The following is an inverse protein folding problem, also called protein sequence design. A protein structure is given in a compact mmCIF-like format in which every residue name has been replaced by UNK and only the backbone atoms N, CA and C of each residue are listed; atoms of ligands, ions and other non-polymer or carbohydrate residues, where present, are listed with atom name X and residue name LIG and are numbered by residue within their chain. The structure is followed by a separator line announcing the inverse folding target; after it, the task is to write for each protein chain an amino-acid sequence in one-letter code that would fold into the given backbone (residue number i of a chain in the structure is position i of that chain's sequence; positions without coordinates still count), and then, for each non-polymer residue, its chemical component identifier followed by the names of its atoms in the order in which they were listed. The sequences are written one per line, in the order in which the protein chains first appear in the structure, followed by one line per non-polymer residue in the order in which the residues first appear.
data_IF_742635521787
#
_entry.id   IF_742635521787
#
_cell.length_a   1.000
_cell.length_b   1.000
_cell.length_c   1.000
_cell.angle_alpha   90.00
_cell.angle_beta   90.00
_cell.angle_gamma   90.00
#
_symmetry.space_group_name_H-M   'P 1'
#
loop_
_entity.id
_entity.type
_entity.pdbx_description
1 polymer ?
#
# COMPACT_ATOMS: atom_id res chain seq x y z
N UNK A 1 -51.73 -32.83 20.37
CA UNK A 1 -51.97 -31.70 18.71
C UNK A 1 -51.72 -30.55 19.16
N UNK A 2 -51.62 -29.80 18.13
CA UNK A 2 -51.34 -28.18 17.66
C UNK A 2 -51.43 -27.39 18.33
N UNK A 3 -50.38 -26.66 18.81
CA UNK A 3 -49.46 -25.76 17.95
C UNK A 3 -49.89 -24.47 17.01
N UNK A 4 -49.63 -23.49 17.31
CA UNK A 4 -49.49 -22.37 16.88
C UNK A 4 -48.71 -21.21 17.15
N UNK A 5 -47.62 -20.79 16.74
CA UNK A 5 -46.89 -19.95 16.47
C UNK A 5 -47.37 -18.61 16.70
N UNK A 6 -47.26 -17.89 17.64
CA UNK A 6 -47.37 -16.06 17.43
C UNK A 6 -46.06 -15.31 16.44
N UNK A 7 -46.54 -14.85 15.74
CA UNK A 7 -45.39 -14.14 14.22
C UNK A 7 -45.70 -12.61 14.91
N UNK A 8 -44.63 -11.96 15.60
CA UNK A 8 -44.92 -10.84 15.90
C UNK A 8 -44.44 -10.01 14.93
N UNK A 9 -45.27 -9.23 14.23
CA UNK A 9 -45.13 -8.55 13.48
C UNK A 9 -43.90 -6.95 14.12
N UNK A 10 -43.24 -6.03 13.68
CA UNK A 10 -42.52 -4.91 14.09
C UNK A 10 -41.12 -4.66 12.95
N UNK A 11 -41.34 -3.45 12.14
CA UNK A 11 -41.98 -2.05 12.08
C UNK A 11 -41.91 -1.60 10.43
N UNK A 12 -43.05 -0.86 10.42
CA UNK A 12 -43.08 -0.39 9.42
C UNK A 12 -42.58 1.22 9.39
N UNK A 13 -41.51 1.76 8.70
CA UNK A 13 -41.04 3.12 9.16
C UNK A 13 -41.73 4.08 8.10
N UNK A 14 -42.15 4.84 8.76
CA UNK A 14 -43.34 5.68 7.66
C UNK A 14 -42.95 6.24 6.58
N UNK A 15 -43.68 6.68 6.09
CA UNK A 15 -43.96 7.28 4.87
C UNK A 15 -43.95 9.19 4.86
N UNK A 16 -43.20 10.04 4.74
CA UNK A 16 -43.70 11.46 4.31
C UNK A 16 -43.54 11.74 3.03
N UNK A 17 -44.72 11.48 2.31
CA UNK A 17 -45.31 12.07 1.63
C UNK A 17 -45.10 13.44 0.72
N UNK A 18 -44.28 13.53 -0.53
CA UNK A 18 -43.86 14.76 -1.21
C UNK A 18 -43.95 14.39 -2.56
N UNK A 19 -45.40 14.63 -3.02
CA UNK A 19 -45.58 14.50 -4.43
C UNK A 19 -45.18 15.32 -5.80
N UNK A 20 -44.37 14.64 -6.52
CA UNK A 20 -45.02 14.97 -8.36
C UNK A 20 -44.51 13.59 -8.91
N UNK A 21 -45.19 13.11 -9.70
CA UNK A 21 -44.70 12.62 -11.23
C UNK A 21 -43.59 11.84 -11.67
N UNK A 22 -43.23 10.76 -11.53
CA UNK A 22 -42.07 10.08 -12.39
C UNK A 22 -42.68 8.74 -12.21
N UNK A 23 -42.85 7.58 -12.96
CA UNK A 23 -43.20 5.91 -12.86
C UNK A 23 -43.02 5.45 -11.80
N UNK A 24 -43.68 4.46 -10.83
CA UNK A 24 -43.83 4.34 -10.00
C UNK A 24 -42.19 3.25 -9.55
N UNK A 25 -41.04 3.73 -9.81
CA UNK A 25 -39.85 2.82 -9.33
C UNK A 25 -39.87 2.38 -8.02
N UNK A 26 -40.26 1.01 -8.02
CA UNK A 26 -40.07 0.36 -6.46
C UNK A 26 -38.92 0.54 -5.82
N UNK A 27 -38.69 0.22 -5.15
CA UNK A 27 -36.90 0.48 -3.86
C UNK A 27 -36.22 -0.88 -4.26
N UNK A 28 -35.40 -0.81 -4.71
CA UNK A 28 -34.72 -2.13 -4.29
C UNK A 28 -33.80 -1.96 -3.09
N UNK A 29 -34.03 -3.43 -2.56
CA UNK A 29 -32.86 -3.55 -1.51
C UNK A 29 -32.13 -5.10 -1.99
N UNK A 30 -30.89 -4.28 -1.38
CA UNK A 30 -29.65 -5.28 -1.57
C UNK A 30 -29.06 -5.47 -0.43
N UNK A 31 -28.99 -6.59 0.00
CA UNK A 31 -28.17 -7.13 1.99
C UNK A 31 -26.64 -7.68 1.04
N UNK A 32 -25.80 -7.13 2.26
CA UNK A 32 -24.35 -7.55 2.75
C UNK A 32 -24.64 -8.65 3.21
N UNK A 33 -23.72 -9.45 3.85
CA UNK A 33 -23.40 -10.54 4.77
C UNK A 33 -24.47 -9.99 5.71
N UNK A 34 -25.09 -11.10 6.59
CA UNK A 34 -25.70 -10.99 7.66
C UNK A 34 -25.67 -9.99 8.90
N UNK A 35 -26.26 -9.13 9.18
CA UNK A 35 -25.41 -8.29 10.47
C UNK A 35 -24.63 -6.72 9.77
N UNK A 36 -23.91 -6.78 8.33
CA UNK A 36 -23.16 -6.08 7.85
C UNK A 36 -23.67 -4.38 7.74
N UNK A 37 -24.52 -4.89 5.84
CA UNK A 37 -25.34 -3.25 5.61
C UNK A 37 -26.04 -3.93 4.90
N UNK A 38 -27.56 -3.03 4.88
CA UNK A 38 -28.39 -3.31 4.28
C UNK A 38 -28.76 -1.90 3.06
N UNK A 39 -28.55 -2.02 2.01
CA UNK A 39 -28.62 -1.14 0.71
C UNK A 39 -29.84 -0.84 0.58
N UNK A 40 -30.93 0.51 0.02
CA UNK A 40 -31.82 0.42 -0.18
C UNK A 40 -31.40 2.19 -1.49
N UNK A 41 -32.41 1.55 -2.63
CA UNK A 41 -31.84 2.29 -3.78
C UNK A 41 -33.13 2.37 -4.66
N UNK A 42 -33.48 3.13 -5.45
CA UNK A 42 -34.26 3.12 -6.32
C UNK A 42 -33.65 2.78 -7.77
N UNK A 43 -32.35 2.82 -7.87
CA UNK A 43 -31.61 1.99 -9.37
C UNK A 43 -30.74 1.19 -8.43
N UNK A 44 -31.17 -0.56 -9.31
CA UNK A 44 -30.04 -1.64 -8.78
C UNK A 44 -28.90 -1.54 -8.81
N UNK A 45 -28.54 -1.26 -10.19
CA UNK A 45 -27.08 -0.95 -10.13
C UNK A 45 -26.06 -0.26 -9.74
N UNK A 46 -26.61 0.87 -9.28
CA UNK A 46 -26.30 1.78 -7.75
C UNK A 46 -26.32 1.21 -6.39
N UNK A 47 -27.57 -0.06 -6.38
CA UNK A 47 -27.35 -0.20 -5.13
C UNK A 47 -26.54 -1.78 -4.90
N UNK A 48 -26.68 -2.03 -6.29
CA UNK A 48 -25.10 -3.25 -5.94
C UNK A 48 -23.81 -2.97 -5.99
N UNK A 49 -23.48 -2.00 -6.96
CA UNK A 49 -22.04 -1.27 -6.94
C UNK A 49 -21.49 -0.66 -4.92
N UNK A 50 -23.02 -0.20 -4.00
CA UNK A 50 -22.59 0.51 -2.87
C UNK A 50 -22.48 -0.74 -2.23
N UNK A 51 -23.35 -2.42 -2.31
CA UNK A 51 -22.75 -3.00 -1.29
C UNK A 51 -21.86 -3.78 -1.82
N UNK A 52 -21.17 -3.83 -3.09
CA UNK A 52 -19.91 -4.34 -3.70
C UNK A 52 -19.12 -3.63 -2.80
N UNK A 53 -18.73 -2.31 -2.81
CA UNK A 53 -18.06 -1.21 -1.58
C UNK A 53 -18.39 -1.66 -0.33
N UNK A 54 -19.31 -2.04 0.11
CA UNK A 54 -19.48 -1.91 1.71
C UNK A 54 -18.62 -3.24 1.97
N UNK A 55 -19.10 -4.29 1.51
CA UNK A 55 -18.18 -5.59 1.91
C UNK A 55 -16.74 -5.79 1.50
N UNK A 56 -16.21 -4.86 0.18
CA UNK A 56 -14.93 -4.11 0.44
C UNK A 56 -14.07 -3.99 1.34
N UNK A 57 -15.28 -2.43 1.71
CA UNK A 57 -14.88 -1.59 2.91
C UNK A 57 -14.89 -2.47 4.09
N UNK A 58 -16.09 -3.16 4.75
CA UNK A 58 -15.74 -4.28 5.68
C UNK A 58 -14.68 -5.16 5.92
N UNK A 59 -14.25 -6.03 4.68
CA UNK A 59 -13.24 -6.55 4.78
C UNK A 59 -11.93 -6.02 4.95
N UNK A 60 -11.48 -5.03 4.39
CA UNK A 60 -10.62 -4.50 5.11
C UNK A 60 -10.19 -3.53 6.09
N UNK A 61 -11.19 -3.29 6.78
CA UNK A 61 -11.65 -2.64 8.14
C UNK A 61 -11.74 -3.84 9.22
N UNK A 62 -12.00 -4.94 8.55
CA UNK A 62 -12.44 -5.47 10.40
C UNK A 62 -11.26 -5.64 11.06
N UNK A 63 -10.28 -6.11 10.92
CA UNK A 63 -8.60 -6.13 11.55
C UNK A 63 -8.57 -4.76 12.09
N UNK A 64 -8.13 -3.82 11.62
CA UNK A 64 -7.69 -2.61 11.25
C UNK A 64 -9.10 -2.06 13.13
N UNK A 65 -10.32 -2.01 12.55
CA UNK A 65 -11.49 -1.66 14.09
C UNK A 65 -11.73 -2.72 14.67
N UNK A 66 -11.25 -4.19 14.69
CA UNK A 66 -11.58 -5.05 15.48
C UNK A 66 -13.22 -5.04 15.35
N UNK A 67 -13.93 -5.09 13.88
CA UNK A 67 -15.43 -4.96 14.03
C UNK A 67 -15.72 -6.88 13.94
N UNK A 68 -16.72 -6.80 14.87
CA UNK A 68 -17.50 -8.25 14.59
C UNK A 68 -17.73 -9.04 13.73
N UNK A 69 -17.85 -10.25 13.94
CA UNK A 69 -18.27 -11.09 12.71
C UNK A 69 -19.49 -10.45 11.82
N UNK A 70 -20.63 -10.03 12.62
CA UNK A 70 -21.54 -9.03 12.39
C UNK A 70 -22.61 -8.01 13.68
N UNK A 71 -23.29 -7.48 13.22
CA UNK A 71 -23.98 -6.46 13.93
C UNK A 71 -24.82 -7.11 14.52
N UNK A 72 -25.78 -6.75 15.37
CA UNK A 72 -27.15 -7.19 15.70
C UNK A 72 -28.32 -6.21 14.85
N UNK A 73 -27.67 -5.57 14.55
CA UNK A 73 -28.41 -4.25 13.27
C UNK A 73 -27.42 -4.08 12.46
N UNK A 74 -27.91 -4.23 10.98
CA UNK A 74 -26.87 -3.60 10.31
C UNK A 74 -27.18 -1.68 10.51
N UNK A 75 -25.68 -1.34 9.44
CA UNK A 75 -25.46 -0.09 9.08
C UNK A 75 -26.65 -0.12 7.78
N UNK A 76 -27.58 0.92 8.15
CA UNK A 76 -28.76 1.08 6.79
C UNK A 76 -28.07 2.08 5.46
N UNK A 77 -28.19 1.84 4.44
CA UNK A 77 -27.73 2.88 3.46
C UNK A 77 -29.11 3.28 2.68
N UNK A 78 -28.72 3.93 2.27
CA UNK A 78 -30.55 4.95 1.30
C UNK A 78 -29.49 5.48 0.58
N UNK A 79 -29.82 5.06 -1.13
CA UNK A 79 -29.51 6.17 -1.97
C UNK A 79 -30.75 7.00 -2.38
N UNK A 80 -30.38 8.36 -2.11
CA UNK A 80 -31.24 9.53 -2.73
C UNK A 80 -31.09 9.71 -4.19
N UNK A 81 -31.94 9.73 -5.03
CA UNK A 81 -31.79 9.90 -7.15
C UNK A 81 -31.95 11.78 -6.31
N UNK A 82 -30.58 12.38 -7.89
CA UNK A 82 -30.48 13.22 -7.88
C UNK A 82 -32.15 14.41 -8.02
N UNK A 83 -32.17 15.24 -7.70
CA UNK A 83 -33.25 16.32 -7.98
C UNK A 83 -34.25 16.00 -6.60
N UNK A 84 -34.48 15.55 -6.12
CA UNK A 84 -35.08 14.59 -4.66
C UNK A 84 -34.20 15.49 -3.63
N UNK A 85 -34.94 16.98 -2.69
CA UNK A 85 -35.01 17.34 -1.99
C UNK A 85 -33.91 18.95 -1.99
N UNK A 86 -33.68 19.68 -1.08
CA UNK A 86 -32.78 20.96 -0.68
C UNK A 86 -31.18 20.46 -0.77
N UNK A 87 -30.39 21.20 -1.89
CA UNK A 87 -28.93 21.29 -1.85
C UNK A 87 -28.45 21.26 -0.69
N UNK A 88 -27.32 19.93 -0.49
CA UNK A 88 -26.51 19.94 0.93
C UNK A 88 -25.57 19.03 0.56
N UNK A 89 -25.27 18.60 1.92
CA UNK A 89 -23.92 17.47 1.95
C UNK A 89 -23.96 16.33 1.55
N UNK A 90 -23.05 15.87 0.44
CA UNK A 90 -22.67 14.69 -0.61
C UNK A 90 -23.66 13.59 0.32
N UNK A 91 -23.46 13.18 1.38
CA UNK A 91 -24.09 12.34 2.69
C UNK A 91 -24.22 13.05 4.07
N UNK A 92 -25.03 12.12 4.45
CA UNK A 92 -25.51 12.45 5.73
C UNK A 92 -25.51 11.40 6.84
N UNK A 93 -24.95 10.82 7.50
CA UNK A 93 -24.62 9.57 9.08
C UNK A 93 -25.73 9.82 10.25
N UNK A 94 -27.10 9.32 10.23
CA UNK A 94 -27.76 9.47 11.40
C UNK A 94 -27.66 7.86 12.60
N UNK A 95 -27.63 8.64 13.45
CA UNK A 95 -27.65 7.59 14.63
C UNK A 95 -29.45 7.45 15.21
N UNK A 96 -30.39 6.99 14.85
CA UNK A 96 -31.35 7.19 15.52
C UNK A 96 -31.49 6.39 16.84
N UNK A 97 -32.65 6.99 17.85
CA UNK A 97 -32.82 6.36 18.94
C UNK A 97 -32.88 4.86 18.80
N UNK A 98 -32.29 4.21 19.94
CA UNK A 98 -32.29 2.27 19.82
C UNK A 98 -31.37 1.67 19.35
N UNK A 99 -30.16 3.00 18.43
CA UNK A 99 -28.86 2.33 17.62
C UNK A 99 -28.96 2.09 16.41
N UNK A 100 -29.87 2.54 15.74
CA UNK A 100 -30.42 2.68 14.03
C UNK A 100 -29.18 3.30 13.56
N UNK A 101 -27.92 2.63 12.73
CA UNK A 101 -27.66 3.43 11.76
C UNK A 101 -27.85 4.11 10.31
N UNK A 102 -28.12 5.23 10.21
CA UNK A 102 -28.59 5.28 8.33
C UNK A 102 -27.12 6.23 8.23
N UNK A 103 -27.06 5.72 6.47
CA UNK A 103 -26.22 6.22 6.27
C UNK A 103 -26.97 7.04 4.72
N UNK A 104 -27.12 7.93 4.84
CA UNK A 104 -27.85 8.87 3.00
C UNK A 104 -26.92 9.47 2.74
N UNK A 105 -26.68 8.44 1.44
CA UNK A 105 -25.93 9.37 0.04
C UNK A 105 -26.59 10.05 -0.81
N UNK A 106 -26.51 11.40 -0.89
CA UNK A 106 -27.08 11.70 -2.44
C UNK A 106 -26.66 11.70 -3.64
N UNK A 107 -27.50 11.40 -4.62
CA UNK A 107 -26.99 11.47 -6.20
C UNK A 107 -26.56 10.05 -6.85
N UNK A 108 -27.17 9.70 -8.10
CA UNK A 108 -27.00 8.81 -8.67
C UNK A 108 -25.28 8.15 -8.99
N UNK A 109 -24.19 9.00 -8.89
CA UNK A 109 -23.13 8.89 -8.99
C UNK A 109 -22.17 9.43 -8.13
N UNK A 110 -21.64 8.63 -6.93
CA UNK A 110 -21.39 9.48 -5.54
C UNK A 110 -19.69 8.55 -6.49
N UNK A 111 -19.03 10.00 -6.09
CA UNK A 111 -17.30 9.46 -6.11
C UNK A 111 -17.25 8.45 -5.50
N UNK A 112 -15.95 7.55 -5.35
CA UNK A 112 -15.76 6.82 -4.78
C UNK A 112 -14.58 7.07 -3.65
N UNK A 113 -14.29 8.02 -3.43
CA UNK A 113 -13.96 9.06 -1.93
C UNK A 113 -14.89 9.16 -0.65
N UNK A 114 -15.96 9.73 -1.68
CA UNK A 114 -16.78 9.98 -0.69
C UNK A 114 -17.58 9.20 -0.54
N UNK A 115 -18.33 7.98 -1.31
CA UNK A 115 -18.75 6.82 -0.92
C UNK A 115 -17.34 6.41 0.10
N UNK A 116 -16.91 5.55 0.40
CA UNK A 116 -16.03 5.57 1.14
C UNK A 116 -15.65 5.86 2.55
N UNK A 117 -16.08 7.50 2.47
CA UNK A 117 -16.09 8.51 3.62
C UNK A 117 -17.04 7.75 4.57
N UNK A 118 -18.07 7.53 3.85
CA UNK A 118 -19.99 7.47 4.00
C UNK A 118 -19.73 6.23 4.74
N UNK A 119 -19.60 5.01 3.59
CA UNK A 119 -19.51 3.88 4.46
C UNK A 119 -18.38 4.23 6.10
N UNK A 120 -17.80 4.68 5.83
CA UNK A 120 -16.59 4.63 6.75
C UNK A 120 -17.22 5.13 8.07
N UNK A 121 -17.82 6.30 8.31
CA UNK A 121 -18.71 7.09 9.09
C UNK A 121 -19.65 6.14 9.14
N UNK A 122 -20.49 5.56 8.47
CA UNK A 122 -21.82 4.91 9.06
C UNK A 122 -21.17 3.61 9.81
N UNK A 123 -19.93 2.91 9.33
CA UNK A 123 -19.55 1.44 10.36
C UNK A 123 -18.69 2.55 11.72
N UNK A 124 -18.33 3.32 11.82
CA UNK A 124 -17.46 3.80 12.82
C UNK A 124 -19.13 3.94 13.70
N UNK A 125 -19.59 4.87 12.95
CA UNK A 125 -21.14 4.97 14.14
C UNK A 125 -21.62 3.54 14.52
N UNK A 126 -21.51 2.76 14.15
CA UNK A 126 -22.32 1.58 14.33
C UNK A 126 -21.19 0.92 15.41
N UNK A 127 -20.44 0.72 15.17
CA UNK A 127 -19.13 0.27 15.59
C UNK A 127 -19.38 0.90 17.55
N UNK A 128 -19.62 2.78 17.72
CA UNK A 128 -19.43 3.19 18.96
C UNK A 128 -21.07 2.68 19.74
N UNK A 129 -21.99 2.54 18.50
CA UNK A 129 -23.35 1.88 19.08
C UNK A 129 -23.13 0.53 19.54
N UNK A 130 -22.36 -0.05 19.12
CA UNK A 130 -22.37 -1.43 19.43
C UNK A 130 -21.23 -1.53 20.63
N UNK A 131 -20.43 -0.95 21.00
CA UNK A 131 -19.39 -0.74 22.16
C UNK A 131 -20.47 0.05 23.76
N UNK A 132 -21.40 0.91 23.37
CA UNK A 132 -22.00 1.60 24.32
C UNK A 132 -22.97 1.47 24.62
N UNK A 133 -24.05 0.68 23.58
CA UNK A 133 -25.37 0.23 23.55
C UNK A 133 -26.44 1.62 22.84
N UNK A 134 -27.68 1.14 22.53
CA UNK A 134 -28.82 1.73 21.92
C UNK A 134 -28.83 3.52 22.46
N UNK A 135 -28.68 3.84 23.42
CA UNK A 135 -29.25 5.05 23.74
C UNK A 135 -27.47 5.90 23.55
N UNK A 136 -26.40 5.81 22.96
CA UNK A 136 -25.47 6.24 22.91
C UNK A 136 -25.50 6.98 21.65
N UNK A 137 -24.78 8.18 21.37
CA UNK A 137 -25.12 8.89 20.87
C UNK A 137 -23.07 9.18 20.15
N UNK A 138 -22.49 8.07 19.35
CA UNK A 138 -20.99 7.89 19.24
C UNK A 138 -20.76 9.21 18.24
N UNK A 139 -19.39 9.88 18.72
CA UNK A 139 -19.10 10.53 17.71
C UNK A 139 -18.10 10.02 17.05
N UNK A 140 -18.14 10.51 15.64
CA UNK A 140 -17.21 9.92 14.64
C UNK A 140 -15.77 10.78 14.49
N UNK A 141 -14.33 10.91 14.95
CA UNK A 141 -13.64 12.16 14.98
C UNK A 141 -13.48 11.93 13.60
N UNK A 142 -13.16 13.67 12.84
CA UNK A 142 -12.99 13.47 11.49
C UNK A 142 -11.38 12.55 10.64
N UNK A 143 -10.41 12.82 11.30
CA UNK A 143 -9.47 12.39 11.07
C UNK A 143 -9.48 10.76 11.07
N UNK A 144 -10.50 10.52 12.53
CA UNK A 144 -10.60 8.84 12.17
C UNK A 144 -11.05 8.45 10.65
N UNK A 145 -12.36 9.00 10.47
CA UNK A 145 -12.69 8.94 9.30
C UNK A 145 -12.44 8.80 8.08
N UNK A 146 -11.39 9.34 7.55
CA UNK A 146 -10.43 9.71 6.59
C UNK A 146 -9.05 8.87 6.61
N UNK A 147 -8.55 8.24 8.02
CA UNK A 147 -7.70 7.62 8.04
C UNK A 147 -8.40 6.47 7.60
N UNK A 148 -9.10 5.91 8.21
CA UNK A 148 -9.85 4.80 7.44
C UNK A 148 -10.04 4.65 6.27
N UNK A 149 -10.75 5.72 5.74
CA UNK A 149 -11.35 5.85 4.22
C UNK A 149 -9.90 5.46 3.53
N UNK A 150 -8.77 6.58 3.39
CA UNK A 150 -7.29 6.14 3.33
C UNK A 150 -7.08 5.10 3.13
N UNK A 151 -7.13 4.17 4.59
CA UNK A 151 -6.20 2.80 4.70
C UNK A 151 -7.11 1.99 3.46
N UNK A 152 -8.11 2.05 3.22
CA UNK A 152 -9.24 1.31 2.75
C UNK A 152 -8.59 1.47 1.14
N UNK A 153 -8.59 2.36 1.33
CA UNK A 153 -8.30 2.87 -0.49
C UNK A 153 -6.71 2.31 -0.87
N UNK A 154 -5.65 2.13 -0.26
CA UNK A 154 -4.52 2.23 -0.20
C UNK A 154 -4.27 0.22 -0.31
N UNK A 155 -5.40 -0.19 0.27
CA UNK A 155 -5.34 -1.70 0.41
C UNK A 155 -6.01 -2.33 -1.05
N UNK A 156 -7.15 -1.27 -1.37
CA UNK A 156 -8.11 -1.64 -2.65
C UNK A 156 -7.10 -1.46 -3.71
N UNK A 157 -6.46 -0.47 -3.99
CA UNK A 157 -5.52 0.13 -4.56
C UNK A 157 -4.11 0.53 -4.52
N UNK A 158 -3.11 -0.48 -4.94
CA UNK A 158 -1.48 -0.24 -4.22
C UNK A 158 -0.97 0.90 -4.75
N UNK A 159 -1.38 1.67 -6.38
CA UNK A 159 -0.87 2.89 -6.40
C UNK A 159 -0.81 3.66 -5.35
N UNK A 160 -1.89 3.89 -4.87
CA UNK A 160 -2.62 4.95 -3.63
C UNK A 160 -1.78 5.24 -3.00
N UNK A 161 -1.23 3.79 -2.07
CA UNK A 161 0.19 3.97 -1.29
C UNK A 161 1.10 4.53 -1.52
N UNK A 162 1.67 4.45 -2.87
CA UNK A 162 2.75 5.14 -3.13
C UNK A 162 2.39 6.60 -3.48
N UNK A 163 1.01 7.04 -4.16
CA UNK A 163 1.12 8.52 -3.98
C UNK A 163 0.87 9.24 -2.89
N UNK A 164 0.38 8.19 -1.75
CA UNK A 164 0.27 9.12 -0.19
C UNK A 164 1.38 9.07 0.28
N UNK A 165 2.50 7.99 -0.07
CA UNK A 165 4.29 8.33 0.25
C UNK A 165 4.47 9.82 -0.21
N UNK A 166 4.64 9.88 -1.22
CA UNK A 166 5.04 10.79 -2.25
C UNK A 166 4.50 12.22 -1.92
N UNK A 167 3.13 12.33 -1.25
CA UNK A 167 2.29 13.51 -1.28
C UNK A 167 3.01 13.66 0.83
N UNK A 168 3.08 12.66 0.88
CA UNK A 168 3.72 12.89 2.50
C UNK A 168 5.10 13.10 3.07
N UNK A 169 5.91 12.88 1.66
CA UNK A 169 7.29 13.18 1.62
C UNK A 169 7.59 14.73 0.88
N UNK A 170 6.32 15.27 0.61
CA UNK A 170 6.69 16.83 0.27
C UNK A 170 6.20 17.51 1.23
N UNK A 171 5.43 17.31 2.44
CA UNK A 171 5.03 17.74 4.17
C UNK A 171 5.87 17.68 4.84
N UNK A 172 6.19 18.23 5.82
CA UNK A 172 6.53 18.34 7.02
C UNK A 172 5.10 17.59 7.85
N UNK A 173 5.61 17.04 8.58
CA UNK A 173 4.69 16.42 9.64
C UNK A 173 3.74 17.36 10.67
N UNK A 174 2.40 16.89 10.48
CA UNK A 174 1.24 18.12 10.37
C UNK A 174 1.38 18.05 12.08
N UNK A 175 1.16 18.75 13.17
CA UNK A 175 1.19 18.68 14.88
C UNK A 175 0.26 18.32 15.32
N UNK A 176 0.02 17.00 15.81
CA UNK A 176 -0.86 15.95 16.72
C UNK A 176 -2.14 16.54 17.34
N UNK A 177 -2.39 17.75 17.74
CA UNK A 177 -3.58 18.41 18.14
C UNK A 177 -3.85 19.07 16.70
N UNK A 178 -3.31 19.66 15.66
CA UNK A 178 -3.67 19.85 14.72
C UNK A 178 -4.75 18.53 13.97
N UNK A 179 -4.42 17.59 13.85
CA UNK A 179 -4.54 16.13 13.17
C UNK A 179 -5.87 15.73 14.12
N UNK A 180 -6.05 15.42 15.16
CA UNK A 180 -6.61 15.04 16.49
C UNK A 180 -8.20 15.65 16.71
N UNK A 181 -7.74 17.15 16.59
CA UNK A 181 -8.22 18.00 16.83
C UNK A 181 -9.26 18.53 15.78
N UNK A 182 -9.14 17.78 14.30
CA UNK A 182 -9.82 18.21 13.15
C UNK A 182 -11.15 18.86 12.78
N UNK A 183 -11.35 19.73 13.41
CA UNK A 183 -12.96 19.70 13.27
C UNK A 183 -13.79 19.30 12.13
N UNK A 184 -15.29 19.10 12.79
CA UNK A 184 -16.03 18.51 11.46
C UNK A 184 -16.50 19.01 10.55
N UNK A 185 -16.40 20.61 10.19
CA UNK A 185 -17.38 21.30 9.81
C UNK A 185 -16.32 22.40 9.03
N UNK A 186 -14.76 21.89 9.18
CA UNK A 186 -14.09 22.58 8.71
C UNK A 186 -13.78 22.53 7.01
N UNK A 187 -12.74 23.17 6.09
CA UNK A 187 -12.65 22.67 5.50
C UNK A 187 -11.62 21.41 5.30
N UNK A 188 -11.87 20.61 4.12
CA UNK A 188 -11.33 19.11 3.93
C UNK A 188 -9.58 20.13 3.44
N UNK A 189 -8.75 19.59 4.48
CA UNK A 189 -7.22 19.97 4.26
C UNK A 189 -6.49 18.46 3.66
N UNK A 190 -5.62 18.60 2.11
CA UNK A 190 -4.91 17.47 1.85
C UNK A 190 -4.08 17.03 2.77
N UNK A 191 -3.29 17.72 3.30
CA UNK A 191 -2.23 17.55 4.68
C UNK A 191 -2.75 16.81 5.48
N UNK A 192 -3.73 17.13 6.13
CA UNK A 192 -4.53 16.60 6.95
C UNK A 192 -5.08 15.13 6.27
N UNK A 193 -5.56 15.13 5.51
CA UNK A 193 -6.15 13.84 4.82
C UNK A 193 -5.05 12.46 4.82
N UNK A 194 -3.89 13.02 4.32
CA UNK A 194 -3.22 12.34 4.48
C UNK A 194 -2.38 11.96 5.27
N UNK A 195 -2.31 12.89 6.56
CA UNK A 195 -1.54 12.78 7.84
C UNK A 195 -2.33 11.70 8.88
N UNK A 196 -3.84 11.61 8.42
CA UNK A 196 -4.89 10.52 9.07
C UNK A 196 -4.52 9.29 8.70
N UNK A 197 -3.92 9.10 7.41
CA UNK A 197 -3.76 7.27 7.13
C UNK A 197 -2.48 7.35 8.20
N UNK A 198 -1.20 8.05 8.01
CA UNK A 198 -0.06 8.01 8.73
C UNK A 198 -0.15 7.83 10.38
N UNK A 199 -1.11 8.22 10.74
CA UNK A 199 -1.81 8.80 12.21
C UNK A 199 -2.09 7.04 12.50
N UNK A 200 -3.29 6.68 11.88
CA UNK A 200 -3.84 5.48 11.88
C UNK A 200 -2.78 4.20 12.18
N UNK A 201 -1.35 4.25 11.02
CA UNK A 201 -0.65 3.60 10.57
C UNK A 201 0.25 3.20 12.13
N UNK A 202 0.75 4.53 12.47
CA UNK A 202 1.57 4.63 13.39
C UNK A 202 0.58 4.07 14.77
N UNK A 203 -0.38 5.02 15.26
CA UNK A 203 -1.13 4.26 16.06
C UNK A 203 -1.69 2.68 16.44
N UNK A 204 -1.39 1.95 15.75
CA UNK A 204 -1.64 0.37 14.79
C UNK A 204 -0.42 -0.56 15.17
N UNK A 205 0.67 -0.01 14.97
CA UNK A 205 2.04 -0.32 14.45
C UNK A 205 2.41 0.02 16.22
N UNK A 206 2.13 0.16 16.87
CA UNK A 206 2.64 0.57 18.32
C UNK A 206 1.48 0.29 19.52
N UNK A 207 0.68 -0.52 18.80
CA UNK A 207 -0.64 -1.12 19.61
C UNK A 207 0.44 -2.68 20.32
N UNK A 208 0.98 -2.71 21.61
CA UNK A 208 1.17 -4.14 21.78
C UNK A 208 0.03 -5.03 22.32
N UNK A 209 0.79 -6.07 23.14
CA UNK A 209 -0.54 -7.04 23.34
C UNK A 209 -1.85 -6.47 24.42
N UNK A 210 -1.38 -5.32 25.05
CA UNK A 210 -2.22 -4.63 25.51
C UNK A 210 -3.56 -4.51 25.15
N UNK A 211 -3.63 -4.01 24.05
CA UNK A 211 -5.13 -3.56 23.35
C UNK A 211 -5.59 -1.97 23.37
N UNK A 212 -3.93 -1.47 23.12
CA UNK A 212 -4.15 0.23 23.33
C UNK A 212 -5.09 0.79 22.33
N UNK A 213 -5.15 0.35 20.82
CA UNK A 213 -5.90 1.04 19.79
C UNK A 213 -7.00 0.67 20.04
N UNK A 214 -7.88 -0.81 20.25
CA UNK A 214 -9.08 -0.51 20.62
C UNK A 214 -9.49 0.17 21.69
N UNK A 215 -8.69 0.24 23.00
CA UNK A 215 -9.43 0.95 23.61
C UNK A 215 -9.40 2.52 23.46
N UNK A 216 -8.12 2.45 22.78
CA UNK A 216 -8.13 4.42 22.21
C UNK A 216 -9.79 4.38 21.41
N UNK A 217 -9.82 3.88 20.22
CA UNK A 217 -10.98 3.88 19.52
C UNK A 217 -12.67 4.11 20.28
N UNK A 218 -12.42 3.27 21.28
CA UNK A 218 -13.89 2.63 21.90
C UNK A 218 -13.84 4.38 22.61
N UNK A 219 -12.92 5.19 23.22
CA UNK A 219 -12.62 6.14 23.79
C UNK A 219 -13.03 7.49 23.30
N UNK A 220 -12.74 7.45 22.15
CA UNK A 220 -12.82 8.31 20.68
C UNK A 220 -14.48 8.12 20.30
N UNK A 221 -14.52 6.96 20.05
CA UNK A 221 -15.95 6.61 19.60
C UNK A 221 -17.18 7.13 20.50
N UNK A 222 -17.18 7.52 22.18
CA UNK A 222 -17.91 7.66 22.98
C UNK A 222 -17.78 9.11 23.19
N UNK A 223 -17.09 10.14 22.15
CA UNK A 223 -17.13 11.45 22.57
C UNK A 223 -16.08 12.11 23.42
N UNK A 224 -14.91 11.05 23.91
CA UNK A 224 -13.84 11.67 24.67
C UNK A 224 -13.30 12.60 23.96
N UNK A 225 -12.40 13.34 24.84
CA UNK A 225 -11.37 13.76 24.46
C UNK A 225 -9.77 13.45 23.89
N UNK A 226 -9.60 13.51 22.24
CA UNK A 226 -8.90 12.76 21.87
C UNK A 226 -7.49 12.75 22.09
N UNK A 227 -7.05 13.87 22.81
CA UNK A 227 -5.19 13.98 23.47
C UNK A 227 -5.58 13.42 24.83
N UNK A 228 -6.32 13.30 25.66
CA UNK A 228 -6.58 12.91 27.06
C UNK A 228 -7.08 11.00 26.27
N UNK A 229 -7.46 10.64 25.65
CA UNK A 229 -7.63 9.45 25.41
C UNK A 229 -6.52 8.65 24.44
N UNK A 230 -5.50 9.61 23.83
CA UNK A 230 -4.45 8.94 23.62
C UNK A 230 -3.28 9.04 25.09
N UNK A 231 -2.91 10.39 25.29
CA UNK A 231 -2.70 9.84 26.70
C UNK A 231 -3.08 8.65 27.82
N UNK A 232 -4.09 8.46 27.84
CA UNK A 232 -4.73 7.45 28.96
C UNK A 232 -4.20 6.07 28.28
N UNK A 233 -4.71 5.75 26.80
CA UNK A 233 -4.25 4.80 25.84
C UNK A 233 -2.86 3.93 25.74
N UNK A 234 -2.11 5.11 25.51
CA UNK A 234 -0.27 5.19 25.12
C UNK A 234 0.27 5.74 26.39
N UNK A 235 -0.11 5.36 27.80
CA UNK A 235 0.57 6.38 28.80
C UNK A 235 2.40 6.18 29.14
N UNK A 236 2.74 4.68 28.63
CA UNK A 236 3.97 4.16 29.00
C UNK A 236 4.66 4.66 27.64
N UNK A 237 4.27 5.85 26.24
CA UNK A 237 4.86 5.69 24.87
C UNK A 237 6.01 7.00 25.37
N UNK A 238 5.31 8.40 26.46
CA UNK A 238 5.58 9.36 26.28
C UNK A 238 5.31 9.62 27.48
N UNK A 239 6.36 10.75 27.97
CA UNK A 239 6.44 11.26 29.18
C UNK A 239 5.43 12.58 29.60
N UNK A 240 5.03 12.97 28.40
CA UNK A 240 4.43 14.65 28.80
C UNK A 240 3.78 14.95 27.18
N UNK A 241 2.89 16.16 26.82
CA UNK A 241 2.19 16.88 25.80
C UNK A 241 3.68 16.82 24.65
N UNK A 242 4.93 17.68 25.12
CA UNK A 242 6.00 17.72 24.26
C UNK A 242 6.39 16.58 23.51
N UNK A 243 6.84 15.22 24.71
CA UNK A 243 7.36 13.99 24.22
C UNK A 243 5.90 13.51 23.48
N UNK A 244 4.71 13.09 23.61
CA UNK A 244 3.89 12.89 22.52
C UNK A 244 3.68 13.53 21.21
N UNK A 245 4.12 15.21 20.94
CA UNK A 245 4.73 15.56 19.59
C UNK A 245 5.38 14.72 19.19
N UNK A 246 6.73 14.66 20.11
CA UNK A 246 8.01 14.49 19.31
C UNK A 246 7.73 12.54 18.61
N UNK A 247 7.34 11.62 20.03
CA UNK A 247 6.87 10.72 19.24
C UNK A 247 6.48 10.60 17.90
N UNK A 248 4.96 11.65 17.84
CA UNK A 248 4.08 11.51 16.58
C UNK A 248 5.54 11.92 15.41
N UNK A 249 6.31 12.81 15.56
CA UNK A 249 6.66 13.29 14.82
C UNK A 249 7.66 11.83 14.17
N UNK A 250 8.35 12.16 15.11
CA UNK A 250 9.34 10.43 14.68
C UNK A 250 8.30 9.56 14.31
N UNK A 251 7.56 8.77 14.95
CA UNK A 251 6.33 7.99 14.22
C UNK A 251 5.68 8.04 12.82
N UNK A 252 5.62 9.54 12.38
CA UNK A 252 5.27 10.16 11.07
C UNK A 252 6.54 9.70 9.94
N UNK A 253 7.75 10.11 10.43
CA UNK A 253 9.02 9.78 9.53
C UNK A 253 9.31 8.35 9.53
N UNK A 254 9.03 7.70 10.36
CA UNK A 254 8.70 6.22 10.45
C UNK A 254 8.02 5.43 9.45
N UNK A 255 6.90 5.72 9.57
CA UNK A 255 6.03 4.85 8.73
C UNK A 255 5.63 5.52 7.44
N UNK A 256 5.95 6.43 7.35
CA UNK A 256 6.05 6.83 5.97
C UNK A 256 7.30 6.35 5.39
N UNK A 257 8.01 5.81 5.62
CA UNK A 257 9.41 5.10 5.26
C UNK A 257 8.99 3.66 5.74
N UNK A 258 8.26 3.15 6.15
CA UNK A 258 8.17 1.64 6.58
C UNK A 258 7.37 0.93 5.56
N UNK A 259 8.04 0.30 4.56
CA UNK A 259 7.35 -0.56 3.81
C UNK A 259 6.17 -1.08 4.06
N UNK A 260 4.86 -1.38 3.42
CA UNK A 260 3.75 -1.40 3.75
C UNK A 260 3.52 -2.53 2.59
N UNK A 261 4.22 -2.83 1.62
CA UNK A 261 4.32 -3.92 0.65
C UNK A 261 5.52 -4.80 1.13
N UNK A 262 5.79 -5.96 1.57
CA UNK A 262 6.74 -6.78 1.48
C UNK A 262 7.97 -6.52 0.78
N UNK A 263 7.98 -4.92 -0.92
CA UNK A 263 8.59 -5.33 -1.73
C UNK A 263 9.55 -3.73 -1.40
N UNK A 264 10.48 -3.85 -1.53
CA UNK A 264 11.81 -2.74 -1.18
C UNK A 264 11.58 -1.11 -2.30
N UNK A 265 11.59 -0.77 -2.46
CA UNK A 265 11.38 0.25 -4.08
C UNK A 265 12.75 -0.02 -4.43
N UNK A 266 12.58 -0.09 -6.36
CA UNK A 266 13.64 -0.38 -7.03
C UNK A 266 15.28 0.11 -6.82
N UNK A 267 15.17 1.37 -6.44
CA UNK A 267 16.58 1.60 -6.10
C UNK A 267 17.10 1.11 -4.39
N UNK A 268 16.07 0.67 -3.76
CA UNK A 268 16.49 0.14 -2.46
C UNK A 268 16.90 -1.43 -3.36
N UNK A 269 16.18 -1.95 -3.77
CA UNK A 269 16.55 -2.83 -4.49
C UNK A 269 17.72 -3.51 -4.76
N UNK A 270 18.34 -2.06 -6.07
CA UNK A 270 19.75 -2.02 -6.35
C UNK A 270 20.76 -1.72 -5.41
N UNK A 271 20.44 -0.75 -4.47
CA UNK A 271 21.61 -0.68 -3.35
C UNK A 271 21.70 -1.98 -2.48
N UNK A 272 21.09 -2.27 -2.08
CA UNK A 272 20.90 -3.64 -1.36
C UNK A 272 21.72 -5.39 -2.01
N UNK A 273 20.99 -5.33 -3.31
CA UNK A 273 21.71 -6.50 -3.97
C UNK A 273 23.24 -6.17 -4.07
N UNK A 274 23.39 -4.45 -4.73
CA UNK A 274 24.77 -4.12 -5.34
C UNK A 274 25.78 -4.18 -4.08
N UNK A 275 25.26 -3.94 -3.06
CA UNK A 275 25.97 -3.94 -1.13
C UNK A 275 26.87 -5.61 -1.34
N UNK A 276 25.24 -6.61 -1.53
CA UNK A 276 25.69 -8.02 -1.25
C UNK A 276 27.28 -8.97 -2.16
N UNK A 277 26.80 -7.93 -3.69
CA UNK A 277 27.56 -8.48 -4.47
C UNK A 277 28.91 -8.08 -4.51
N UNK A 278 29.18 -6.80 -3.89
CA UNK A 278 30.22 -6.14 -3.33
C UNK A 278 31.06 -6.99 -2.39
N UNK A 279 32.08 -7.51 -2.88
CA UNK A 279 33.20 -7.93 -1.81
C UNK A 279 34.19 -7.10 -1.73
N UNK A 280 34.80 -7.01 -0.36
CA UNK A 280 35.68 -6.41 0.63
C UNK A 280 36.81 -7.42 0.92
N UNK A 281 37.95 -7.68 0.86
CA UNK A 281 39.26 -8.39 1.51
C UNK A 281 40.27 -7.01 1.81
N UNK A 282 40.81 -7.42 2.67
CA UNK A 282 42.12 -6.96 2.96
C UNK A 282 42.96 -7.34 1.84
N UNK A 283 44.09 -6.46 1.09
CA UNK A 283 45.15 -6.49 0.24
C UNK A 283 46.02 -7.81 0.54
N UNK A 284 46.67 -8.68 0.24
CA UNK A 284 47.65 -9.28 0.26
C UNK A 284 49.17 -7.97 0.56
N UNK A 285 49.51 -7.63 -0.42
CA UNK A 285 50.37 -6.49 -0.22
C UNK A 285 49.80 -5.02 0.32
N UNK A 286 49.90 -4.65 1.96
CA UNK A 286 49.84 -3.59 2.77
C UNK A 286 48.13 -3.29 3.91
N UNK A 287 48.18 -2.53 4.31
CA UNK A 287 47.26 -2.53 4.90
C UNK A 287 45.55 -2.22 4.61
N UNK A 288 45.45 -2.26 3.26
CA UNK A 288 44.39 -1.51 2.84
C UNK A 288 43.07 -2.37 2.43
N UNK A 289 41.84 -2.14 2.20
CA UNK A 289 41.20 -3.53 2.30
C UNK A 289 40.46 -2.77 0.66
N UNK A 290 40.24 -3.59 -0.27
CA UNK A 290 40.21 -3.86 -1.87
C UNK A 290 38.92 -4.29 -2.17
N UNK A 291 38.31 -3.89 -3.30
CA UNK A 291 37.16 -4.67 -3.69
C UNK A 291 37.37 -5.34 -4.60
N UNK A 292 37.01 -6.78 -4.24
CA UNK A 292 37.03 -8.15 -5.18
C UNK A 292 36.20 -8.43 -6.75
N UNK A 293 36.22 -8.26 -7.45
CA UNK A 293 34.71 -8.96 -8.08
C UNK A 293 34.22 -10.26 -7.38
N UNK A 294 33.36 -10.34 -7.75
CA UNK A 294 32.32 -11.85 -7.54
C UNK A 294 33.33 -12.54 -8.52
N UNK A 295 33.74 -13.12 -9.46
CA UNK A 295 34.18 -13.71 -10.55
C UNK A 295 35.64 -14.13 -9.60
N UNK A 296 36.16 -13.26 -8.85
CA UNK A 296 37.49 -13.78 -8.19
C UNK A 296 37.11 -14.48 -7.19
N UNK A 297 35.86 -13.94 -6.73
CA UNK A 297 35.71 -14.39 -4.95
C UNK A 297 35.10 -16.00 -5.12
N UNK A 298 34.32 -16.10 -6.48
CA UNK A 298 33.56 -17.42 -6.71
C UNK A 298 34.56 -18.55 -7.23
N UNK A 299 35.82 -18.50 -7.75
CA UNK A 299 37.45 -19.19 -7.71
C UNK A 299 37.77 -19.08 -6.52
N UNK A 300 38.16 -18.35 -5.74
CA UNK A 300 38.58 -19.04 -4.26
C UNK A 300 37.37 -19.10 -3.25
N UNK A 301 36.65 -19.91 -3.66
CA UNK A 301 35.28 -20.36 -2.90
C UNK A 301 35.77 -21.34 -1.63
N UNK A 302 36.88 -22.17 -2.23
CA UNK A 302 37.33 -22.61 -1.62
C UNK A 302 38.45 -22.61 -0.16
N UNK A 303 38.53 -21.36 0.28
CA UNK A 303 39.54 -20.52 0.62
C UNK A 303 38.26 -20.45 2.13
N UNK A 304 38.48 -20.61 3.52
CA UNK A 304 38.04 -20.57 4.53
C UNK A 304 37.18 -19.27 4.90
N UNK A 305 38.10 -18.43 4.97
CA UNK A 305 37.83 -17.41 4.79
C UNK A 305 36.21 -16.73 3.75
N UNK A 306 36.57 -17.28 2.31
CA UNK A 306 35.77 -16.63 1.44
C UNK A 306 34.22 -17.52 1.45
N UNK A 307 34.57 -18.79 1.92
CA UNK A 307 33.65 -19.98 2.03
C UNK A 307 32.50 -19.36 3.09
N UNK A 308 33.32 -18.97 4.45
CA UNK A 308 32.47 -17.87 5.82
C UNK A 308 31.72 -17.17 5.06
N UNK A 309 32.50 -16.03 4.29
CA UNK A 309 31.91 -14.58 3.63
C UNK A 309 30.64 -14.85 2.29
N UNK A 310 30.78 -16.15 1.59
CA UNK A 310 29.43 -16.52 0.66
C UNK A 310 28.58 -17.10 1.25
N UNK A 311 28.68 -17.87 2.37
CA UNK A 311 27.63 -18.80 3.68
C UNK A 311 26.70 -17.31 4.02
N UNK A 312 27.45 -16.68 4.88
CA UNK A 312 27.15 -14.87 5.32
C UNK A 312 25.76 -14.94 4.43
N UNK A 313 26.47 -14.01 2.90
CA UNK A 313 25.59 -13.73 2.07
C UNK A 313 24.72 -14.66 1.68
N UNK A 314 24.69 -15.40 1.49
CA UNK A 314 23.55 -16.40 1.11
C UNK A 314 22.51 -16.22 2.68
N UNK A 315 22.90 -16.58 3.71
CA UNK A 315 22.17 -16.66 4.58
C UNK A 315 20.82 -14.76 4.35
N UNK A 316 21.63 -13.87 3.88
CA UNK A 316 21.43 -12.65 3.99
C UNK A 316 20.15 -12.24 2.65
N UNK A 317 20.92 -13.17 1.28
CA UNK A 317 20.35 -13.03 0.31
C UNK A 317 18.83 -13.92 0.57
N UNK A 318 18.86 -14.58 1.65
CA UNK A 318 17.54 -15.72 1.67
C UNK A 318 16.18 -14.64 1.98
N UNK A 319 16.54 -14.05 3.46
CA UNK A 319 15.47 -12.97 3.79
C UNK A 319 15.25 -11.83 2.80
N UNK A 320 16.21 -11.55 2.45
CA UNK A 320 15.87 -10.36 1.39
C UNK A 320 15.23 -10.52 -0.20
N UNK A 321 14.97 -11.81 -0.43
CA UNK A 321 14.20 -12.12 -1.80
C UNK A 321 13.42 -11.77 -2.19
N UNK A 322 12.28 -12.48 -1.23
CA UNK A 322 11.17 -12.14 -0.88
C UNK A 322 10.63 -10.65 -1.14
N UNK A 323 11.68 -9.87 -0.39
CA UNK A 323 11.32 -8.79 -0.55
C UNK A 323 11.95 -7.83 -1.70
N UNK A 324 12.47 -8.18 -2.72
CA UNK A 324 13.29 -7.74 -4.05
C UNK A 324 12.13 -6.79 -4.54
N UNK A 325 12.71 -6.04 -5.34
CA UNK A 325 11.70 -5.14 -6.32
C UNK A 325 11.74 -6.52 -7.53
N UNK A 326 10.48 -6.34 -8.20
CA UNK A 326 9.94 -7.00 -9.67
C UNK A 326 11.43 -7.06 -10.36
N UNK A 327 12.00 -5.98 -10.70
CA UNK A 327 12.78 -5.98 -11.47
C UNK A 327 14.69 -6.30 -11.02
N UNK A 328 14.78 -5.92 -9.49
CA UNK A 328 16.58 -6.98 -9.39
C UNK A 328 16.09 -8.57 -8.65
N UNK A 329 15.23 -8.70 -8.69
CA UNK A 329 13.94 -9.99 -7.68
C UNK A 329 15.09 -11.17 -8.90
N UNK A 330 15.08 -11.38 -10.28
CA UNK A 330 16.55 -12.31 -10.84
C UNK A 330 17.91 -11.94 -10.18
N UNK A 331 18.21 -10.92 -10.31
CA UNK A 331 19.36 -10.69 -9.91
C UNK A 331 19.73 -10.79 -8.53
N UNK A 332 18.63 -10.98 -7.46
CA UNK A 332 19.04 -11.60 -6.25
C UNK A 332 18.84 -13.19 -6.24
N UNK A 333 18.32 -13.61 -6.86
CA UNK A 333 17.98 -14.92 -7.01
C UNK A 333 19.63 -15.99 -8.05
N UNK A 334 20.11 -15.18 -9.08
CA UNK A 334 21.51 -15.52 -9.45
C UNK A 334 22.44 -15.21 -8.26
N UNK A 335 22.48 -14.03 -8.06
CA UNK A 335 23.69 -13.52 -6.90
C UNK A 335 23.49 -15.54 -5.62
N UNK A 336 22.11 -15.28 -5.16
CA UNK A 336 22.13 -15.93 -3.81
C UNK A 336 22.91 -18.06 -4.94
N UNK A 337 22.56 -18.15 -5.65
CA UNK A 337 22.93 -18.98 -6.62
C UNK A 337 24.40 -19.25 -6.36
N UNK A 338 24.87 -18.03 -6.96
CA UNK A 338 26.28 -18.07 -6.88
C UNK A 338 26.71 -18.27 -5.47
N UNK A 339 26.18 -17.66 -4.81
CA UNK A 339 27.08 -17.74 -3.52
C UNK A 339 26.40 -18.71 -2.60
N UNK A 340 25.40 -19.47 -2.84
CA UNK A 340 24.92 -20.96 -2.44
C UNK A 340 26.55 -21.83 -1.38
N UNK A 341 25.97 -22.25 -0.43
CA UNK A 341 27.27 -23.22 -0.52
C UNK A 341 26.97 -24.32 -1.11
N UNK A 342 28.53 -25.35 -1.25
CA UNK A 342 28.81 -26.56 -1.65
C UNK A 342 29.65 -26.08 -2.88
N UNK A 343 30.47 -27.19 -3.35
CA UNK A 343 31.37 -27.16 -4.53
C UNK A 343 30.82 -27.46 -5.66
N UNK A 344 31.46 -26.10 -6.62
CA UNK A 344 30.68 -25.78 -7.97
C UNK A 344 32.11 -26.07 -8.86
N UNK A 345 31.82 -26.55 -9.99
CA UNK A 345 32.90 -26.23 -11.18
C UNK A 345 32.89 -24.60 -11.90
N UNK A 346 34.42 -24.64 -11.54
CA UNK A 346 34.78 -23.50 -12.78
C UNK A 346 33.80 -22.94 -13.25
N UNK A 347 33.16 -23.93 -14.44
CA UNK A 347 32.55 -23.57 -15.46
C UNK A 347 31.01 -23.26 -14.91
N UNK A 348 30.99 -23.96 -13.45
CA UNK A 348 29.07 -23.43 -12.89
C UNK A 348 29.42 -22.40 -12.19
N UNK A 349 30.41 -21.55 -11.81
CA UNK A 349 30.80 -20.31 -11.27
C UNK A 349 30.82 -19.37 -12.59
N UNK A 350 31.42 -19.43 -13.16
CA UNK A 350 31.67 -18.38 -14.78
C UNK A 350 29.83 -18.29 -15.18
N UNK A 351 29.18 -19.31 -15.42
CA UNK A 351 27.70 -19.13 -15.78
C UNK A 351 26.90 -18.32 -14.62
N UNK A 352 27.47 -18.96 -13.08
CA UNK A 352 25.90 -17.87 -12.43
C UNK A 352 27.13 -15.98 -12.41
N UNK A 353 28.16 -16.22 -12.19
CA UNK A 353 28.60 -14.79 -12.20
C UNK A 353 28.26 -14.08 -13.74
N UNK A 354 27.90 -14.84 -14.87
CA UNK A 354 27.36 -13.85 -16.07
C UNK A 354 25.39 -13.65 -16.28
N UNK A 355 25.08 -14.87 -15.44
CA UNK A 355 23.83 -14.83 -15.02
C UNK A 355 23.38 -13.55 -14.11
N UNK A 356 24.19 -13.18 -13.05
CA UNK A 356 23.91 -12.31 -12.24
C UNK A 356 24.15 -10.78 -12.91
N UNK A 357 25.46 -10.61 -13.59
CA UNK A 357 25.84 -9.70 -14.57
C UNK A 357 24.49 -9.05 -15.36
N UNK A 358 24.01 -9.92 -16.24
CA UNK A 358 22.72 -10.17 -17.12
C UNK A 358 21.33 -9.57 -16.49
N UNK A 359 21.31 -10.30 -15.33
CA UNK A 359 19.71 -10.14 -14.47
C UNK A 359 19.70 -8.59 -14.02
N UNK A 360 21.31 -7.94 -13.29
CA UNK A 360 21.85 -7.07 -12.87
C UNK A 360 21.44 -5.45 -14.15
N UNK A 361 21.63 -5.80 -15.25
CA UNK A 361 21.82 -5.31 -16.18
C UNK A 361 20.17 -4.69 -16.55
N UNK A 362 19.58 -6.42 -16.50
CA UNK A 362 18.12 -5.74 -16.83
C UNK A 362 17.17 -5.29 -16.03
N UNK A 363 17.28 -5.35 -14.73
CA UNK A 363 16.94 -4.67 -13.31
C UNK A 363 17.02 -3.61 -13.86
N UNK A 364 18.49 -2.72 -13.94
CA UNK A 364 18.70 -1.48 -14.46
C UNK A 364 18.01 -0.76 -15.49
N UNK A 365 17.81 -1.45 -16.54
CA UNK A 365 17.11 -1.10 -17.39
C UNK A 365 15.64 -0.81 -17.81
N UNK A 366 15.06 -2.36 -17.00
CA UNK A 366 13.64 -2.22 -16.14
C UNK A 366 13.25 -0.93 -15.71
N UNK A 367 14.22 -0.71 -14.99
CA UNK A 367 14.05 0.80 -13.77
C UNK A 367 13.55 1.88 -14.72
N UNK A 368 14.57 2.11 -15.29
CA UNK A 368 14.77 3.57 -15.78
C UNK A 368 13.70 3.71 -16.88
N UNK A 369 13.27 2.31 -17.73
CA UNK A 369 12.05 2.06 -18.71
C UNK A 369 10.80 2.52 -18.35
N UNK A 370 10.83 2.23 -16.91
CA UNK A 370 9.55 2.28 -16.16
C UNK A 370 9.38 3.99 -15.93
N UNK A 371 10.29 4.32 -15.19
CA UNK A 371 10.45 5.84 -14.87
C UNK A 371 10.25 6.52 -16.51
N UNK A 372 10.91 6.16 -17.29
CA UNK A 372 10.71 7.41 -18.49
C UNK A 372 9.23 6.99 -19.00
N UNK A 373 8.78 6.00 -18.77
CA UNK A 373 7.32 6.06 -19.22
C UNK A 373 6.22 6.32 -18.35
N UNK A 374 6.27 6.56 -16.77
CA UNK A 374 5.43 7.51 -15.82
C UNK A 374 5.45 8.62 -16.42
N UNK A 375 6.88 8.89 -16.44
CA UNK A 375 7.08 10.78 -16.71
C UNK A 375 6.72 11.40 -17.78
N UNK A 376 6.39 10.43 -18.79
CA UNK A 376 5.85 10.30 -20.54
C UNK A 376 4.46 10.51 -20.26
N UNK A 377 3.70 9.17 -18.86
CA UNK A 377 2.08 9.71 -18.98
C UNK A 377 2.22 10.92 -18.58
N UNK A 378 2.71 11.25 -17.27
CA UNK A 378 2.63 12.35 -16.57
C UNK A 378 2.46 13.76 -17.25
N UNK A 379 3.68 13.90 -18.05
CA UNK A 379 3.67 15.05 -19.06
C UNK A 379 2.21 15.08 -20.37
N UNK A 380 1.73 14.26 -20.52
CA UNK A 380 0.70 13.58 -20.87
C UNK A 380 -0.42 14.08 -20.83
N UNK A 381 -0.42 14.02 -19.45
CA UNK A 381 -1.80 14.18 -18.09
C UNK A 381 -2.21 15.93 -17.79
N UNK A 382 -0.51 16.48 -17.64
CA UNK A 382 -0.44 18.02 -17.67
C UNK A 382 -0.45 18.50 -19.20
N UNK A 383 -0.86 18.34 -20.26
CA UNK A 383 -0.89 18.84 -21.55
C UNK A 383 -2.32 18.33 -22.04
N UNK A 384 -2.85 17.71 -21.19
CA UNK A 384 -4.17 17.28 -21.76
C UNK A 384 -5.19 19.01 -21.66
N UNK A 385 -5.26 19.54 -22.37
CA UNK A 385 -6.36 20.90 -21.91
C UNK A 385 -7.31 20.43 -21.27
N UNK A 386 -8.20 21.80 -20.14
CA UNK A 386 -9.39 21.09 -19.28
C UNK A 386 -10.52 20.74 -19.93
N UNK A 387 -11.00 20.58 -21.57
CA UNK A 387 -11.87 20.38 -21.76
C UNK A 387 -12.07 19.08 -23.20
N UNK A 388 -11.49 18.37 -23.15
CA UNK A 388 -11.78 16.92 -24.06
C UNK A 388 -11.83 15.41 -22.97
N UNK A 389 -12.60 15.73 -21.82
CA UNK A 389 -13.24 14.89 -21.27
C UNK A 389 -14.61 14.19 -22.17
N UNK A 390 -14.04 13.69 -23.78
CA UNK A 390 -15.10 13.52 -24.59
C UNK A 390 -14.89 12.54 -25.42
N UNK A 391 -15.16 11.70 -25.74
CA UNK A 391 -14.66 10.54 -26.64
C UNK A 391 -13.87 9.57 -26.81
N UNK A 392 -13.82 8.34 -26.69
CA UNK A 392 -12.78 7.01 -26.93
C UNK A 392 -12.61 6.29 -25.86
N UNK A 393 -13.55 5.90 -25.43
CA UNK A 393 -13.83 4.62 -24.84
C UNK A 393 -13.29 3.66 -25.83
N UNK A 394 -11.78 2.56 -25.99
CA UNK A 394 -11.98 1.33 -26.87
C UNK A 394 -12.92 0.40 -26.78
N UNK A 395 -14.25 0.06 -27.33
CA UNK A 395 -14.71 -1.19 -27.41
C UNK A 395 -13.96 -2.42 -27.31
N UNK A 396 -13.96 -3.11 -26.35
CA UNK A 396 -13.53 -4.26 -26.08
C UNK A 396 -15.18 -5.37 -25.99
N UNK A 397 -15.30 -5.65 -27.26
CA UNK A 397 -16.50 -6.75 -27.41
C UNK A 397 -15.95 -7.85 -28.77
N UNK A 398 -15.36 -8.88 -28.07
CA UNK A 398 -16.04 -10.66 -28.69
C UNK A 398 -15.80 -10.47 -30.38
N UNK A 399 -14.39 -10.96 -31.08
CA UNK A 399 -14.96 -11.96 -32.37
C UNK A 399 -13.48 -12.68 -32.09
N UNK A 400 -13.87 -14.22 -32.35
CA UNK A 400 -13.03 -15.57 -32.47
C UNK A 400 -12.75 -15.79 -33.72
N UNK A 401 -11.95 -15.72 -34.13
CA UNK A 401 -10.75 -16.78 -35.09
C UNK A 401 -10.77 -16.88 -36.50
N UNK A 402 -10.77 -17.48 -37.03
CA UNK A 402 -9.56 -18.50 -37.08
C UNK A 402 -8.12 -18.26 -38.33
N UNK A 403 -6.84 -18.59 -37.43
CA UNK A 403 -5.79 -18.78 -38.35
C UNK A 403 -5.35 -17.97 -39.92
N UNK A 404 -4.03 -17.63 -40.07
CA UNK A 404 -2.96 -18.19 -41.10
C UNK A 404 -1.88 -18.23 -41.01
N UNK A 405 -0.93 -18.85 -40.64
CA UNK A 405 0.61 -18.60 -41.53
C UNK A 405 0.80 -18.19 -42.66
N UNK A 406 2.03 -16.88 -42.43
CA UNK A 406 3.03 -17.09 -43.33
C UNK A 406 4.05 -16.53 -43.14
N UNK A 407 5.24 -16.79 -43.58
CA UNK A 407 6.49 -16.06 -43.36
C UNK A 407 6.68 -14.71 -43.68
N UNK A 408 7.81 -13.90 -43.18
CA UNK A 408 8.52 -13.19 -44.34
C UNK A 408 9.35 -12.32 -43.15
N UNK A 409 11.09 -12.38 -42.89
CA UNK A 409 11.86 -12.59 -43.68
C UNK A 409 12.29 -11.45 -43.78
N UNK A 410 13.63 -11.48 -43.28
CA UNK A 410 14.77 -10.91 -42.80
C UNK A 410 15.04 -9.46 -44.06
N UNK A 411 15.06 -8.21 -43.46
CA UNK A 411 16.26 -7.52 -43.96
C UNK A 411 16.63 -6.77 -43.03
N UNK A 412 18.19 -6.31 -42.47
CA UNK A 412 18.74 -5.47 -42.54
C UNK A 412 19.56 -4.09 -42.72
N UNK A 413 19.95 -3.18 -41.98
CA UNK A 413 20.94 -1.74 -42.75
C UNK A 413 20.18 -0.79 -43.12
N UNK A 414 20.62 0.84 -42.19
CA UNK A 414 21.53 1.17 -42.13
C UNK A 414 21.28 2.25 -41.48
N UNK A 415 22.69 2.83 -40.40
CA UNK A 415 23.06 4.00 -39.90
C UNK A 415 22.30 5.02 -39.10
N UNK A 416 22.95 5.51 -38.28
CA UNK A 416 23.72 6.75 -37.87
C UNK A 416 23.23 7.98 -37.14
N UNK A 417 22.94 7.63 -35.84
CA UNK A 417 23.23 8.98 -35.43
C UNK A 417 24.01 8.98 -33.82
N UNK A 418 25.26 8.88 -34.02
CA UNK A 418 26.10 8.48 -32.47
C UNK A 418 25.79 10.08 -31.98
N UNK A 419 25.19 10.12 -30.78
CA UNK A 419 25.79 10.62 -29.47
C UNK A 419 25.59 9.96 -27.82
N UNK A 420 26.53 10.09 -27.22
CA UNK A 420 27.91 9.57 -26.37
C UNK A 420 26.99 9.54 -24.82
N UNK A 421 27.05 7.91 -24.85
CA UNK A 421 26.44 7.51 -23.30
C UNK A 421 27.78 6.97 -22.92
N UNK A 422 28.15 7.11 -21.80
CA UNK A 422 28.97 6.58 -21.02
C UNK A 422 28.80 5.31 -20.54
N UNK A 423 29.73 4.66 -20.97
CA UNK A 423 29.97 3.02 -20.79
C UNK A 423 30.02 2.45 -19.61
N UNK A 424 29.25 1.20 -19.01
CA UNK A 424 29.15 0.77 -17.98
C UNK A 424 30.65 0.07 -17.34
N UNK A 425 31.45 0.42 -18.09
CA UNK A 425 33.22 -0.37 -17.82
C UNK A 425 33.75 0.73 -16.82
N UNK A 426 33.43 2.01 -16.42
CA UNK A 426 33.74 3.45 -16.53
C UNK A 426 33.52 3.18 -14.53
N UNK A 427 32.54 2.66 -14.12
CA UNK A 427 32.23 2.91 -12.16
C UNK A 427 33.15 1.32 -12.11
N UNK A 428 34.01 0.55 -12.61
CA UNK A 428 34.55 -0.77 -11.67
C UNK A 428 36.07 -0.54 -12.22
N UNK A 429 36.81 0.28 -13.06
CA UNK A 429 38.26 0.27 -13.20
C UNK A 429 38.38 1.74 -13.01
N UNK A 430 39.10 1.92 -11.60
CA UNK A 430 40.84 2.51 -11.61
C UNK A 430 41.62 1.56 -11.69
N UNK A 431 42.68 0.88 -12.38
CA UNK A 431 43.72 0.37 -11.85
C UNK A 431 44.90 1.14 -11.72
N UNK A 432 45.63 1.05 -10.38
CA UNK A 432 46.96 0.95 -10.80
C UNK A 432 48.15 -0.13 -11.39
N UNK A 433 48.44 0.56 -12.75
CA UNK A 433 49.87 -0.34 -13.26
C UNK A 433 50.82 -0.62 -12.43
N UNK A 434 51.17 -2.02 -12.35
CA UNK A 434 52.10 -2.23 -12.49
C UNK A 434 52.76 -3.45 -13.30
N UNK A 435 53.81 -3.66 -14.15
CA UNK A 435 54.10 -4.67 -14.50
C UNK A 435 55.04 -5.73 -13.93
N UNK A 436 54.83 -6.85 -13.73
CA UNK A 436 55.06 -7.80 -14.09
C UNK A 436 56.98 -8.13 -13.29
N UNK A 437 57.21 -9.29 -12.15
CA UNK A 437 58.06 -10.09 -12.64
C UNK A 437 58.01 -11.61 -11.95
N UNK A 438 58.05 -12.41 -12.27
CA UNK A 438 58.53 -14.03 -11.89
C UNK A 438 59.50 -14.13 -10.97
N UNK A 439 59.41 -15.04 -9.93
CA UNK A 439 60.30 -16.13 -9.55
C UNK A 439 59.57 -17.46 -8.76
N UNK A 440 59.86 -18.36 -9.26
CA UNK A 440 59.56 -19.10 -8.47
C UNK A 440 60.44 -19.63 -7.11
N UNK A 441 60.30 -19.81 -5.78
CA UNK A 441 61.11 -20.95 -4.91
C UNK A 441 60.00 -21.73 -4.08
N UNK A 442 59.76 -22.91 -4.32
CA UNK A 442 59.66 -23.70 -3.35
C UNK A 442 60.61 -23.70 -1.93
N UNK A 443 59.84 -24.35 -1.18
CA UNK A 443 61.30 -24.74 -0.15
C UNK A 443 60.54 -26.60 -0.09
N UNK A 444 61.27 -27.04 -0.12
CA UNK A 444 61.18 -28.53 0.08
C UNK A 444 61.73 -28.67 1.90
N UNK A 445 60.68 -29.79 2.61
CA UNK A 445 60.73 -30.35 3.42
C UNK A 445 62.46 -30.20 4.37
N UNK A 446 62.32 -29.85 5.64
CA UNK A 446 62.80 -30.50 6.97
C UNK A 446 61.71 -30.32 7.76
N UNK A 447 61.43 -30.91 9.02
CA UNK A 447 61.41 -31.81 9.66
C UNK A 447 60.72 -33.37 9.61
#
# INVERSE_FOLDING_TARGET
MSGGRVLAWVAGAGLAAGALEGADASPVIVRTAPGRFEIAAVDSAAAHYVAAAAEEGWRLLQGPLGLPPAYTSPVFVRLIPQGTGAEGEPFRVIVEPGGVVSVWLRGGAVPGDTLRRALVRGLLSRLGVAQAGGAAAPTVPRWLEHGCAKWWHTRAEAAQLDAAKQQAARMPPPGLAALLEWPRDGPEQPGLTVAALWLLTFLQGESGRAGEWPAFVRRLLAGGDAQAALAACYSGRFGGPESRELWWQTGWHQVRRVRVLPVLEAAESREQVGALARFVFRAAEGDDDAVVPLRTVLVRRGEPIVAAELARRAAELARLIPLLHPFYRNAGLTLAAAVAPGAKSAKRCEELCAAFEQDWRDGVDLEQASTAALEAWERRAKKAPAGSAGAEQPDFTTQNAPRRNAELGITRSVMTTMSTLPSADDALRRPVVVRSKLDLRTPSLAV
#
